data_IF_997483932013
#
_entry.id   IF_997483932013
#
_cell.length_a   1.000
_cell.length_b   1.000
_cell.length_c   1.000
_cell.angle_alpha   90.00
_cell.angle_beta   90.00
_cell.angle_gamma   90.00
#
_symmetry.space_group_name_H-M   'P 1'
#
loop_
_entity.id
_entity.type
_entity.pdbx_description
1 polymer ?
#
# COMPACT_ATOMS: atom_id res chain seq x y z
N UNK A 1 20.27 2.98 -8.35
CA UNK A 1 19.68 2.33 -8.89
C UNK A 1 19.11 2.69 -10.23
N UNK A 2 17.97 3.64 -10.14
CA UNK A 2 17.80 4.47 -11.61
C UNK A 2 18.74 5.37 -11.94
N UNK A 3 19.44 5.87 -11.57
CA UNK A 3 20.23 6.47 -12.66
C UNK A 3 21.06 5.34 -13.30
N UNK A 4 21.71 4.01 -12.77
CA UNK A 4 22.70 2.60 -13.50
C UNK A 4 21.94 2.38 -14.81
N UNK A 5 20.55 2.58 -14.70
CA UNK A 5 19.49 2.18 -16.01
C UNK A 5 19.29 2.96 -16.85
N UNK A 6 19.23 4.22 -16.62
CA UNK A 6 19.31 5.41 -17.32
C UNK A 6 20.71 5.55 -17.85
N UNK A 7 21.81 5.49 -17.62
CA UNK A 7 23.25 5.61 -17.89
C UNK A 7 23.79 4.72 -18.99
N UNK A 8 23.23 3.74 -18.27
CA UNK A 8 24.06 2.38 -19.24
C UNK A 8 22.88 1.66 -19.97
N UNK A 9 21.57 1.38 -19.61
CA UNK A 9 20.91 0.78 -20.64
C UNK A 9 20.78 1.43 -21.74
N UNK A 10 20.51 0.53 -23.29
CA UNK A 10 20.46 1.08 -24.57
C UNK A 10 19.59 1.86 -24.74
N UNK A 11 18.00 1.50 -24.18
CA UNK A 11 16.74 2.28 -24.40
C UNK A 11 16.47 3.32 -23.51
N UNK A 12 17.33 2.82 -22.50
CA UNK A 12 16.84 4.02 -20.99
C UNK A 12 15.38 4.15 -20.88
N UNK A 13 15.41 3.11 -20.72
CA UNK A 13 13.77 2.84 -19.96
C UNK A 13 13.56 2.92 -18.18
N UNK A 14 12.92 3.92 -17.87
CA UNK A 14 13.00 3.95 -16.32
C UNK A 14 12.14 2.46 -15.87
N UNK A 15 12.79 2.71 -14.35
CA UNK A 15 12.56 1.31 -13.48
C UNK A 15 11.33 1.82 -12.68
N UNK A 16 10.34 0.93 -12.63
CA UNK A 16 9.52 1.17 -11.14
C UNK A 16 10.05 0.37 -10.08
N UNK A 17 9.90 1.34 -8.93
CA UNK A 17 10.34 0.90 -7.56
C UNK A 17 8.92 0.36 -6.97
N UNK A 18 8.78 -0.73 -6.32
CA UNK A 18 7.25 -1.01 -6.11
C UNK A 18 8.06 -1.41 -4.21
N UNK A 19 7.04 -1.19 -3.53
CA UNK A 19 6.99 -1.57 -1.97
C UNK A 19 5.58 -1.92 -1.53
N UNK A 20 5.35 -3.45 -1.04
CA UNK A 20 4.23 -3.40 0.31
C UNK A 20 3.89 -2.24 1.43
N UNK A 21 3.01 -1.09 1.18
CA UNK A 21 2.76 0.16 1.73
C UNK A 21 1.67 0.02 2.01
N UNK A 22 1.32 -0.95 3.04
CA UNK A 22 -0.08 -1.47 3.37
C UNK A 22 -0.92 -1.00 4.27
N UNK A 23 -0.25 0.17 5.21
CA UNK A 23 -1.13 0.37 6.16
C UNK A 23 -0.48 1.82 6.94
N UNK A 24 0.81 2.22 5.93
CA UNK A 24 1.58 2.99 6.45
C UNK A 24 2.93 3.01 6.08
N UNK A 25 3.70 3.91 5.67
CA UNK A 25 5.26 3.71 5.26
C UNK A 25 6.12 3.74 6.38
N UNK A 26 6.30 5.24 6.88
CA UNK A 26 7.42 5.12 8.46
C UNK A 26 6.33 5.68 9.39
N UNK A 27 5.03 6.46 8.99
CA UNK A 27 3.68 6.36 9.68
C UNK A 27 3.03 5.57 9.82
N UNK A 28 2.78 4.31 11.04
CA UNK A 28 2.01 3.12 10.63
C UNK A 28 0.85 3.51 11.28
N UNK A 29 -0.33 3.21 10.19
CA UNK A 29 -1.61 3.38 10.49
C UNK A 29 -2.28 2.00 11.01
N UNK A 30 -3.29 1.66 11.76
CA UNK A 30 -4.06 0.82 12.03
C UNK A 30 -3.71 -0.26 10.66
N UNK A 31 -3.57 -1.56 10.47
CA UNK A 31 -3.70 -2.78 9.96
C UNK A 31 -5.11 -2.27 9.13
N UNK A 32 -5.32 -2.58 8.17
CA UNK A 32 -6.47 -2.21 7.08
C UNK A 32 -8.22 -2.84 7.61
N UNK A 33 -7.71 -4.42 8.43
CA UNK A 33 -9.11 -4.88 9.13
C UNK A 33 -9.71 -3.87 10.49
N UNK A 34 -8.44 -3.34 11.12
CA UNK A 34 -8.81 -2.72 12.18
C UNK A 34 -8.93 -1.13 11.19
N UNK A 35 -8.96 -0.66 10.31
CA UNK A 35 -9.32 0.47 9.74
C UNK A 35 -10.37 0.47 9.08
N UNK A 36 -10.54 -0.69 8.71
CA UNK A 36 -11.95 -0.93 8.04
C UNK A 36 -13.34 -0.27 9.13
N UNK A 37 -12.57 -1.28 10.72
CA UNK A 37 -13.56 -1.18 11.74
C UNK A 37 -14.19 0.11 11.64
N UNK A 38 -13.99 1.21 11.32
CA UNK A 38 -13.50 2.16 11.67
C UNK A 38 -15.16 3.41 10.56
N UNK A 39 -15.13 2.59 9.60
CA UNK A 39 -16.00 2.91 8.69
C UNK A 39 -16.31 4.31 8.33
N UNK A 40 -14.49 5.08 8.47
CA UNK A 40 -14.42 6.13 7.68
C UNK A 40 -13.93 6.54 6.75
N UNK A 41 -14.31 6.45 5.82
CA UNK A 41 -13.38 6.61 4.40
C UNK A 41 -12.66 8.18 4.38
N UNK A 42 -13.14 9.07 4.54
CA UNK A 42 -12.08 9.63 4.84
C UNK A 42 -11.40 9.77 5.44
N UNK A 43 -10.97 9.03 6.59
CA UNK A 43 -10.13 8.94 7.05
C UNK A 43 -9.41 7.90 6.59
N UNK A 44 -9.91 7.18 6.03
CA UNK A 44 -8.78 5.79 4.99
C UNK A 44 -7.97 6.32 4.16
N UNK A 45 -9.02 7.60 3.81
CA UNK A 45 -8.34 7.78 2.18
C UNK A 45 -6.85 8.73 2.68
N UNK A 46 -7.63 9.43 3.61
CA UNK A 46 -6.22 10.07 4.74
C UNK A 46 -4.96 9.49 4.97
N UNK A 47 -5.18 8.48 5.07
CA UNK A 47 -4.32 7.08 6.32
C UNK A 47 -3.56 6.99 4.72
N UNK A 48 -4.22 6.56 3.27
CA UNK A 48 -3.40 5.92 1.69
C UNK A 48 -3.06 7.48 1.12
N UNK A 49 -3.17 8.68 1.34
CA UNK A 49 -2.77 9.72 0.86
C UNK A 49 -1.40 10.25 2.00
N UNK A 50 -1.02 10.04 2.88
CA UNK A 50 0.08 10.14 4.24
C UNK A 50 1.12 9.21 3.66
N UNK A 51 0.67 7.67 3.66
CA UNK A 51 1.48 6.72 3.31
C UNK A 51 1.88 6.91 1.84
N UNK A 52 1.29 7.30 0.69
CA UNK A 52 1.65 7.93 -0.27
C UNK A 52 2.78 8.57 -0.33
N UNK A 53 2.40 10.23 0.48
CA UNK A 53 3.76 10.95 0.17
C UNK A 53 4.65 10.39 0.88
N UNK A 54 5.26 9.52 2.09
CA UNK A 54 6.19 8.88 2.21
C UNK A 54 7.06 8.35 1.57
N UNK A 55 5.95 6.90 1.27
CA UNK A 55 6.76 6.38 -0.05
C UNK A 55 7.18 6.98 -1.24
N UNK A 56 6.76 7.80 -2.07
CA UNK A 56 6.89 8.79 -2.92
C UNK A 56 8.27 9.44 -2.36
N UNK A 57 8.36 10.22 -1.35
CA UNK A 57 9.67 10.73 -0.79
C UNK A 57 11.06 9.78 -0.91
N UNK A 58 10.82 8.05 -0.53
CA UNK A 58 11.77 7.37 -0.57
C UNK A 58 11.77 7.20 -1.68
N UNK A 59 11.28 7.58 -3.13
CA UNK A 59 11.59 7.03 -4.50
C UNK A 59 10.53 5.83 -4.72
N UNK A 60 9.47 5.39 -4.11
CA UNK A 60 8.93 4.17 -4.13
C UNK A 60 7.44 4.81 -5.24
N UNK A 61 7.12 4.40 -6.18
CA UNK A 61 6.48 5.09 -7.31
C UNK A 61 5.09 3.68 -7.51
N UNK A 62 5.29 2.85 -6.66
CA UNK A 62 3.87 1.95 -6.88
C UNK A 62 4.12 1.31 -5.37
N UNK A 63 2.90 1.46 -4.72
CA UNK A 63 2.21 0.31 -4.02
C UNK A 63 1.70 -1.25 -4.35
N UNK A 64 1.86 -2.22 -3.41
CA UNK A 64 0.84 -3.22 -3.74
C UNK A 64 -0.59 -3.04 -2.61
N UNK A 65 -0.86 -2.48 -2.99
CA UNK A 65 -1.95 -1.63 -1.74
C UNK A 65 -3.29 -1.25 -2.71
N UNK A 66 -4.37 -1.38 -2.65
CA UNK A 66 -5.09 -2.27 -1.12
C UNK A 66 -5.37 -3.84 -1.43
N UNK A 67 -5.44 -4.36 -0.65
CA UNK A 67 -5.75 -6.11 -0.62
C UNK A 67 -7.36 -5.66 -0.33
N UNK A 68 -8.23 -6.49 -1.21
CA UNK A 68 -9.75 -6.59 -1.40
C UNK A 68 -9.95 -7.99 -1.38
N UNK A 69 -9.71 -8.72 -0.84
CA UNK A 69 -10.10 -10.06 -0.61
C UNK A 69 -11.05 -9.97 0.43
N UNK A 70 -12.35 -10.89 0.10
CA UNK A 70 -13.52 -10.66 0.77
C UNK A 70 -12.92 -12.74 1.29
N UNK A 71 -12.91 -12.70 2.88
CA UNK A 71 -12.82 -13.38 3.20
C UNK A 71 -14.06 -13.70 4.55
N UNK A 72 -14.47 -15.14 4.92
CA UNK A 72 -15.18 -15.44 6.00
C UNK A 72 -14.48 -16.46 6.96
N UNK A 73 -13.47 -16.64 6.15
CA UNK A 73 -12.51 -18.15 7.30
C UNK A 73 -11.88 -16.84 8.25
N UNK A 74 -11.95 -16.88 9.97
CA UNK A 74 -10.71 -16.28 10.70
C UNK A 74 -9.62 -16.97 10.43
N UNK A 75 -9.44 -18.48 9.83
CA UNK A 75 -7.69 -18.83 10.46
C UNK A 75 -7.15 -18.57 9.15
N UNK A 76 -7.65 -17.56 8.11
CA UNK A 76 -6.66 -17.30 7.14
C UNK A 76 -5.94 -16.07 7.33
N UNK A 77 -4.51 -16.13 7.91
CA UNK A 77 -3.67 -14.65 8.22
C UNK A 77 -4.04 -13.79 7.52
N UNK A 78 -4.19 -13.51 6.56
CA UNK A 78 -4.15 -12.06 5.21
C UNK A 78 -5.75 -11.49 5.80
N UNK A 79 -6.49 -12.64 6.19
CA UNK A 79 -7.86 -11.11 6.75
C UNK A 79 -7.24 -10.18 7.50
N UNK A 80 -6.14 -9.88 8.09
CA UNK A 80 -5.64 -8.43 8.38
C UNK A 80 -4.91 -7.36 7.72
N UNK A 81 -4.69 -7.85 6.31
CA UNK A 81 -4.69 -7.10 4.97
C UNK A 81 -5.92 -6.44 4.18
N UNK A 82 -7.22 -6.59 4.90
CA UNK A 82 -8.39 -6.68 4.12
C UNK A 82 -9.33 -6.62 4.69
N UNK A 83 -10.50 -6.03 4.20
CA UNK A 83 -11.83 -5.00 4.48
C UNK A 83 -12.68 -6.07 5.93
N UNK A 84 -12.27 -7.23 5.60
CA UNK A 84 -13.07 -8.47 6.31
C UNK A 84 -14.19 -8.99 5.35
N UNK A 85 -15.61 -9.06 5.73
CA UNK A 85 -16.35 -10.20 4.69
C UNK A 85 -17.50 -9.01 4.65
N UNK A 86 -17.80 -7.77 4.09
CA UNK A 86 -18.11 -6.75 3.66
C UNK A 86 -17.67 -5.84 3.43
N UNK A 87 -17.35 -5.15 2.00
CA UNK A 87 -16.69 -3.90 1.47
C UNK A 87 -17.54 -3.00 2.15
N UNK A 88 -16.41 -1.71 2.61
CA UNK A 88 -17.16 -0.42 2.91
C UNK A 88 -17.57 0.64 1.47
#
# INVERSE_FOLDING_TARGET
>A
MQKLVIDNSRMKIPLLFALDVIHGFQTINPIPLAESASWNLELIQKSASIAAKEAASAGINWTFAPMVDITRDPRWGRIMEGAGKILI
#
